data_IF_807929277717
#
_entry.id   IF_807929277717
#
_cell.length_a   1.000
_cell.length_b   1.000
_cell.length_c   1.000
_cell.angle_alpha   90.00
_cell.angle_beta   90.00
_cell.angle_gamma   90.00
#
_symmetry.space_group_name_H-M   'P 1'
#
loop_
_entity.id
_entity.type
_entity.pdbx_description
1 polymer ?
#
# COMPACT_ATOMS: atom_id res chain seq x y z
N UNK A 1 34.79 -16.29 -45.04
CA UNK A 1 33.84 -15.18 -44.64
C UNK A 1 32.41 -15.66 -43.99
N UNK A 2 32.08 -17.13 -44.15
CA UNK A 2 30.58 -17.35 -43.68
C UNK A 2 30.87 -17.65 -42.31
N UNK A 3 32.19 -17.70 -41.66
CA UNK A 3 32.44 -17.84 -39.66
C UNK A 3 32.45 -16.17 -38.79
N UNK A 4 32.03 -15.08 -40.12
CA UNK A 4 32.05 -13.95 -39.11
C UNK A 4 31.06 -13.14 -39.07
N UNK A 5 30.08 -13.99 -39.55
CA UNK A 5 28.54 -13.36 -39.80
C UNK A 5 28.08 -13.78 -38.74
N UNK A 6 27.75 -15.02 -38.19
CA UNK A 6 27.02 -15.75 -36.88
C UNK A 6 27.87 -15.19 -36.05
N UNK A 7 29.19 -14.58 -35.81
CA UNK A 7 29.36 -13.84 -34.48
C UNK A 7 28.80 -12.36 -34.09
N UNK A 8 28.24 -11.81 -35.06
CA UNK A 8 28.08 -10.66 -35.32
C UNK A 8 26.23 -10.47 -34.35
N UNK A 9 25.61 -11.76 -34.76
CA UNK A 9 24.28 -12.24 -34.87
C UNK A 9 24.39 -12.22 -33.07
N UNK A 10 24.95 -13.08 -32.68
CA UNK A 10 24.88 -13.54 -30.76
C UNK A 10 25.65 -12.17 -30.30
N UNK A 11 26.04 -11.03 -30.57
CA UNK A 11 26.05 -9.83 -29.84
C UNK A 11 25.09 -8.91 -29.63
N UNK A 12 23.91 -9.01 -29.92
CA UNK A 12 22.51 -7.94 -30.24
C UNK A 12 21.57 -8.44 -29.35
N UNK A 13 21.36 -9.60 -28.43
CA UNK A 13 20.59 -10.06 -27.94
C UNK A 13 20.39 -9.91 -26.09
N UNK A 14 21.73 -9.33 -25.58
CA UNK A 14 21.96 -8.94 -24.23
C UNK A 14 21.78 -7.39 -23.90
N UNK A 15 20.27 -7.20 -24.45
CA UNK A 15 20.06 -5.40 -24.00
C UNK A 15 18.93 -5.60 -23.21
N UNK A 16 18.52 -6.74 -22.09
CA UNK A 16 17.91 -6.99 -20.79
C UNK A 16 17.67 -5.47 -20.36
N UNK A 17 16.64 -4.78 -20.95
CA UNK A 17 16.69 -3.77 -19.98
C UNK A 17 16.58 -4.00 -18.95
N UNK A 18 16.94 -3.76 -17.92
CA UNK A 18 16.55 -3.71 -16.46
C UNK A 18 15.55 -2.77 -16.03
N UNK A 19 14.68 -2.81 -16.38
CA UNK A 19 13.60 -1.97 -15.77
C UNK A 19 14.00 -2.15 -14.12
N UNK A 20 14.09 -1.23 -13.47
CA UNK A 20 14.17 -1.05 -12.19
C UNK A 20 12.83 -0.48 -11.87
N UNK A 21 11.93 -1.44 -11.79
CA UNK A 21 10.26 -1.70 -10.97
C UNK A 21 10.88 -0.84 -9.60
N UNK A 22 11.05 0.41 -9.11
CA UNK A 22 11.11 0.98 -8.23
C UNK A 22 9.89 0.48 -7.26
N UNK A 23 9.82 -0.95 -6.51
CA UNK A 23 8.79 -0.57 -6.03
C UNK A 23 8.85 -0.03 -4.58
N UNK A 24 7.70 0.79 -4.46
CA UNK A 24 7.62 1.62 -3.40
C UNK A 24 7.98 0.31 -1.68
N UNK A 25 8.41 1.16 -1.18
CA UNK A 25 8.93 0.07 -0.17
C UNK A 25 8.33 0.55 0.85
N UNK A 26 7.41 -0.53 1.13
CA UNK A 26 6.02 -0.96 2.08
C UNK A 26 6.78 -0.53 3.69
N UNK A 27 6.23 -0.18 4.70
CA UNK A 27 6.42 -0.22 6.31
C UNK A 27 5.81 -0.61 7.11
N UNK A 28 6.14 -1.67 7.58
CA UNK A 28 5.79 -2.56 8.48
C UNK A 28 5.02 -1.91 9.96
N UNK A 29 3.96 -1.88 10.48
CA UNK A 29 3.18 -1.38 11.28
C UNK A 29 3.81 -1.92 12.38
N UNK A 30 3.96 -1.10 13.49
CA UNK A 30 4.14 -1.93 15.02
C UNK A 30 3.26 -1.31 15.77
N UNK A 31 2.34 -2.24 16.77
CA UNK A 31 1.85 -2.02 17.37
C UNK A 31 2.51 -2.06 19.02
N UNK A 32 2.38 -1.26 19.94
CA UNK A 32 2.75 -1.11 21.06
C UNK A 32 2.77 -2.16 22.00
N UNK A 33 3.00 -2.98 23.07
CA UNK A 33 2.82 -3.95 23.65
C UNK A 33 1.76 -3.99 24.62
N UNK A 34 0.47 -4.46 24.65
CA UNK A 34 -0.71 -4.31 25.04
C UNK A 34 -1.59 -3.58 25.13
N UNK A 35 -1.49 -3.05 23.51
CA UNK A 35 -2.18 -1.84 22.64
C UNK A 35 -3.03 -2.98 21.42
N UNK A 36 -4.29 -2.32 21.11
CA UNK A 36 -4.55 -3.07 19.83
C UNK A 36 -4.89 -1.61 18.68
N UNK A 37 -4.06 -0.26 18.86
CA UNK A 37 -4.25 0.74 18.14
C UNK A 37 -3.14 1.58 17.68
N UNK A 38 -3.21 1.60 16.67
CA UNK A 38 -1.48 2.48 16.13
C UNK A 38 -1.78 3.71 15.55
N UNK A 39 -1.16 4.42 15.54
CA UNK A 39 -1.31 5.85 14.52
C UNK A 39 -0.04 5.56 13.49
N UNK A 40 -0.67 5.52 12.16
CA UNK A 40 0.59 5.62 11.35
C UNK A 40 0.47 7.40 10.92
N UNK A 41 1.76 7.24 10.07
CA UNK A 41 1.91 8.78 9.71
C UNK A 41 2.74 8.97 8.50
N UNK A 42 2.31 9.64 7.61
CA UNK A 42 3.42 10.32 6.26
C UNK A 42 3.27 11.50 5.87
N UNK A 43 4.39 11.29 4.95
CA UNK A 43 4.11 12.88 4.03
C UNK A 43 4.01 12.62 2.57
N UNK A 44 3.08 13.15 2.18
CA UNK A 44 2.28 13.11 0.64
C UNK A 44 2.10 14.85 0.30
N UNK A 45 2.44 14.60 -1.22
CA UNK A 45 2.82 15.92 -2.19
C UNK A 45 2.29 15.53 -3.31
N UNK A 46 0.94 15.64 -3.38
CA UNK A 46 0.08 15.58 -4.65
C UNK A 46 -0.67 14.32 -4.87
N UNK A 47 -1.28 14.25 -5.51
CA UNK A 47 -2.56 13.28 -5.83
C UNK A 47 -1.41 11.90 -6.95
N UNK A 48 -0.63 12.15 -7.40
CA UNK A 48 0.67 10.77 -7.69
C UNK A 48 1.27 10.11 -6.40
N UNK A 49 1.74 10.41 -5.10
CA UNK A 49 2.25 10.27 -3.91
C UNK A 49 0.96 9.23 -3.34
N UNK A 50 1.78 8.26 -2.79
CA UNK A 50 1.72 7.37 -2.07
C UNK A 50 2.59 6.39 -1.16
N UNK A 51 1.87 6.15 0.43
CA UNK A 51 2.45 5.52 1.06
C UNK A 51 1.98 3.74 1.49
N UNK A 52 2.49 3.39 1.61
CA UNK A 52 2.33 2.04 1.71
C UNK A 52 2.84 1.68 2.81
N UNK A 53 1.94 0.79 3.95
CA UNK A 53 1.97 0.07 4.88
C UNK A 53 1.96 -1.46 4.69
N UNK A 54 2.30 -2.60 6.10
CA UNK A 54 1.78 -4.29 5.98
C UNK A 54 1.63 -4.06 7.67
N UNK A 55 0.03 -4.86 7.49
CA UNK A 55 -0.26 -5.15 8.69
C UNK A 55 -0.31 -6.41 8.97
N UNK A 56 0.55 -6.93 9.91
CA UNK A 56 0.48 -8.17 10.31
C UNK A 56 -0.66 -8.47 11.37
N UNK A 57 -1.53 -9.41 11.05
CA UNK A 57 -2.68 -9.51 11.98
C UNK A 57 -2.66 -11.48 11.90
N UNK A 58 -3.58 -11.65 13.23
CA UNK A 58 -3.94 -12.85 13.54
C UNK A 58 -5.81 -13.36 12.41
N UNK A 59 -5.31 -15.00 12.01
CA UNK A 59 -7.21 -15.13 11.78
C UNK A 59 -8.05 -14.54 12.84
N UNK A 60 -9.13 -14.51 12.16
CA UNK A 60 -10.08 -13.85 13.22
C UNK A 60 -10.61 -12.57 13.93
N UNK A 61 -9.52 -11.88 13.63
CA UNK A 61 -9.81 -10.48 14.37
C UNK A 61 -10.79 -9.72 13.45
N UNK A 62 -11.05 -8.50 14.35
CA UNK A 62 -11.54 -7.51 13.77
C UNK A 62 -10.54 -5.92 13.41
N UNK A 63 -10.38 -5.39 12.14
CA UNK A 63 -9.67 -4.18 12.06
C UNK A 63 -10.11 -3.10 11.44
N UNK A 64 -10.33 -2.21 12.04
CA UNK A 64 -10.81 -1.05 11.69
C UNK A 64 -9.59 0.44 11.31
N UNK A 65 -9.69 0.81 10.05
CA UNK A 65 -8.55 2.02 9.43
C UNK A 65 -9.37 3.13 9.21
N UNK A 66 -8.86 4.05 9.35
CA UNK A 66 -9.93 5.51 9.59
C UNK A 66 -8.40 6.54 9.23
N UNK A 67 -8.68 7.11 8.50
CA UNK A 67 -7.80 8.87 8.10
C UNK A 67 -8.74 9.61 9.26
N UNK A 68 -7.29 10.08 9.72
CA UNK A 68 -7.79 10.95 11.31
C UNK A 68 -7.10 12.67 10.55
N UNK A 69 -7.08 13.63 11.80
CA UNK A 69 -6.94 14.85 10.97
C UNK A 69 -7.51 15.87 10.22
N UNK A 70 -6.49 16.54 9.55
CA UNK A 70 -7.37 17.80 8.62
C UNK A 70 -7.28 17.71 7.07
N UNK A 71 -6.13 16.31 7.07
CA UNK A 71 -5.34 15.49 5.82
C UNK A 71 -6.29 14.96 4.92
N UNK A 72 -7.38 15.42 4.01
CA UNK A 72 -8.38 14.43 3.60
C UNK A 72 -7.47 13.02 2.65
N UNK A 73 -7.39 12.15 2.83
CA UNK A 73 -6.60 10.94 2.55
C UNK A 73 -7.76 9.53 1.75
N UNK A 74 -7.34 9.13 1.03
CA UNK A 74 -7.87 7.73 0.45
C UNK A 74 -6.94 6.75 0.95
N UNK A 75 -7.71 5.90 1.73
CA UNK A 75 -7.54 4.36 2.17
C UNK A 75 -7.80 3.10 0.97
N UNK A 76 -6.25 2.37 0.55
CA UNK A 76 -7.16 1.12 -0.16
C UNK A 76 -6.32 -0.26 0.71
N UNK A 77 -7.13 -0.88 0.80
CA UNK A 77 -6.73 -1.91 1.89
C UNK A 77 -7.08 -3.42 1.04
N UNK A 78 -5.43 -4.47 0.62
CA UNK A 78 -5.85 -5.45 0.22
C UNK A 78 -5.65 -6.69 1.42
N UNK A 79 -6.30 -7.54 0.82
CA UNK A 79 -6.20 -8.69 2.15
C UNK A 79 -4.67 -9.73 2.03
N UNK A 80 -4.03 -10.37 2.91
CA UNK A 80 -3.08 -11.21 2.10
C UNK A 80 -3.60 -12.28 1.06
N UNK A 81 -2.71 -12.98 0.63
CA UNK A 81 -2.39 -13.97 -0.77
C UNK A 81 -3.63 -14.83 -0.60
N UNK A 82 -4.51 -15.35 -0.84
CA UNK A 82 -6.17 -16.53 -0.70
C UNK A 82 -7.07 -15.51 -0.12
N UNK A 83 -6.90 -14.20 0.50
CA UNK A 83 -8.31 -13.68 1.11
C UNK A 83 -9.10 -13.34 0.14
N UNK A 84 -10.31 -13.51 0.64
CA UNK A 84 -11.39 -12.80 -0.09
C UNK A 84 -12.14 -11.60 0.34
N UNK A 85 -11.22 -11.26 1.04
CA UNK A 85 -11.40 -9.49 1.87
C UNK A 85 -11.47 -8.39 0.69
N UNK A 86 -12.68 -7.73 0.10
CA UNK A 86 -12.90 -6.98 -0.45
C UNK A 86 -13.39 -5.53 0.19
N UNK A 87 -12.60 -4.40 0.03
CA UNK A 87 -12.75 -3.29 0.76
C UNK A 87 -13.90 -2.78 0.40
N UNK A 88 -15.04 -1.69 0.47
CA UNK A 88 -15.69 -0.86 0.55
C UNK A 88 -15.61 0.28 -0.07
N UNK A 89 -15.77 0.61 -1.33
CA UNK A 89 -15.05 2.04 -2.34
C UNK A 89 -16.28 2.78 -2.13
N UNK A 90 -17.64 2.42 -1.87
CA UNK A 90 -18.32 3.54 -2.56
C UNK A 90 -18.71 5.01 -1.87
N UNK A 91 -17.96 5.10 -0.65
CA UNK A 91 -17.83 6.50 0.03
C UNK A 91 -17.02 7.51 -1.23
N UNK A 92 -16.99 8.76 -1.25
CA UNK A 92 -15.78 9.61 -1.52
C UNK A 92 -14.85 9.74 -0.57
N UNK A 93 -13.47 9.79 -1.16
CA UNK A 93 -12.74 9.51 -0.50
C UNK A 93 -12.21 8.39 0.24
N UNK A 94 -12.75 7.31 0.75
CA UNK A 94 -12.92 6.20 0.78
C UNK A 94 -11.96 6.06 2.36
N UNK A 95 -11.87 6.94 3.16
CA UNK A 95 -11.02 7.06 4.04
C UNK A 95 -11.16 5.73 5.21
N UNK A 96 -11.55 5.90 5.03
CA UNK A 96 -11.74 4.23 6.09
C UNK A 96 -11.41 2.88 5.44
N UNK A 97 -11.56 1.93 6.09
CA UNK A 97 -11.94 0.27 5.57
C UNK A 97 -12.15 -0.82 7.10
N UNK A 98 -12.81 -1.72 7.11
CA UNK A 98 -13.09 -2.20 7.96
C UNK A 98 -13.60 -3.88 7.65
N UNK A 99 -12.88 -4.66 8.29
CA UNK A 99 -12.25 -5.77 8.17
C UNK A 99 -13.10 -6.54 9.24
N UNK A 100 -14.45 -7.33 9.52
CA UNK A 100 -15.41 -8.21 9.79
C UNK A 100 -14.91 -9.29 10.67
N UNK A 101 -13.71 -10.05 9.97
CA UNK A 101 -12.71 -11.19 10.37
C UNK A 101 -11.83 -11.38 9.78
N UNK A 102 -10.60 -11.40 10.08
CA UNK A 102 -9.38 -11.32 9.57
C UNK A 102 -8.97 -12.60 8.91
N UNK A 103 -8.16 -12.60 8.22
CA UNK A 103 -7.32 -13.56 7.96
C UNK A 103 -6.05 -13.44 7.97
N UNK A 104 -5.13 -14.45 8.50
CA UNK A 104 -4.26 -14.47 8.71
C UNK A 104 -2.86 -13.77 8.06
N UNK A 105 -1.82 -13.13 7.92
CA UNK A 105 -0.67 -12.32 7.56
C UNK A 105 -0.79 -10.60 7.49
N UNK A 106 -0.55 -10.56 6.24
CA UNK A 106 -0.09 -9.02 6.10
C UNK A 106 -0.94 -8.37 5.02
N UNK A 107 -1.90 -7.44 5.55
CA UNK A 107 -2.73 -6.67 4.84
C UNK A 107 -1.86 -5.32 4.51
N UNK A 108 -2.10 -5.42 3.17
CA UNK A 108 -1.38 -4.03 2.14
C UNK A 108 -2.46 -3.28 2.72
N UNK A 109 -1.95 -2.15 2.98
CA UNK A 109 -2.36 -0.43 3.35
C UNK A 109 -1.68 0.51 2.56
N UNK A 110 -2.45 0.91 1.67
CA UNK A 110 -1.99 2.17 0.35
C UNK A 110 -2.55 3.23 0.98
N UNK A 111 -2.04 4.54 1.48
CA UNK A 111 -2.65 6.02 1.58
C UNK A 111 -2.20 6.59 0.68
N UNK A 112 -3.38 7.38 0.14
CA UNK A 112 -2.60 8.58 -0.97
C UNK A 112 -3.77 9.80 -0.74
N UNK A 113 -3.50 10.61 -1.23
CA UNK A 113 -4.47 12.41 -1.15
C UNK A 113 -6.00 11.48 -1.75
N UNK A 114 -6.79 12.07 -1.21
CA UNK A 114 -8.45 12.55 -1.91
C UNK A 114 -8.46 12.80 -3.08
N UNK A 115 -8.34 12.43 -4.66
CA UNK A 115 -8.51 13.50 -5.43
C UNK A 115 -9.89 14.07 -5.76
N UNK A 116 -10.91 13.81 -4.66
CA UNK A 116 -12.19 14.90 -4.62
C UNK A 116 -12.15 16.04 -3.86
N UNK A 117 -10.89 16.17 -3.17
CA UNK A 117 -10.34 17.31 -2.66
C UNK A 117 -9.28 18.55 -3.69
N UNK A 118 -9.13 19.63 -3.10
CA UNK A 118 -8.04 20.61 -3.46
C UNK A 118 -6.50 19.45 -3.51
N UNK A 119 -5.52 19.42 -3.71
CA UNK A 119 -4.35 18.93 -4.00
C UNK A 119 -3.44 19.81 -2.48
N UNK A 120 -3.14 19.17 -1.83
CA UNK A 120 -2.50 19.32 -0.47
C UNK A 120 -0.69 18.69 -0.88
N UNK A 121 0.07 19.18 0.16
CA UNK A 121 0.91 18.79 0.96
C UNK A 121 1.49 18.75 2.42
N UNK A 122 2.03 17.83 3.01
CA UNK A 122 1.61 17.64 4.16
C UNK A 122 2.02 16.60 4.65
N UNK A 123 1.92 15.93 6.08
CA UNK A 123 1.96 14.89 7.07
C UNK A 123 0.24 14.24 6.85
N UNK A 124 -0.06 13.33 7.17
CA UNK A 124 -1.06 12.11 7.04
C UNK A 124 -1.34 11.70 7.90
N UNK A 125 -2.22 11.04 8.94
CA UNK A 125 -2.45 10.51 9.88
C UNK A 125 -3.38 9.49 9.70
N UNK A 126 -3.62 8.13 9.70
CA UNK A 126 -4.43 7.08 10.12
C UNK A 126 -3.65 6.06 10.82
N UNK A 127 -5.19 5.98 11.63
CA UNK A 127 -5.62 4.80 13.26
C UNK A 127 -5.87 4.04 12.20
N UNK A 128 -5.02 2.61 12.86
CA UNK A 128 -5.28 1.36 12.97
C UNK A 128 -5.30 0.75 14.10
N UNK A 129 -6.48 -0.22 14.12
CA UNK A 129 -7.15 -0.53 15.00
C UNK A 129 -7.64 -2.38 14.84
N UNK A 130 -6.83 -3.26 15.47
CA UNK A 130 -7.19 -4.61 15.76
C UNK A 130 -7.36 -5.45 16.90
N UNK A 131 -8.24 -6.43 17.19
CA UNK A 131 -8.93 -6.48 18.18
C UNK A 131 -9.48 -8.12 17.80
#
# INVERSE_FOLDING_TARGET
MKKLVLFAILALVITVSASSVFAQRATRVNFRAGTHSTVVTGYLSGYKGSKVFLIRVRRGQTMHIEGIGDRAVSTFLEGPPGSNYEQDLAADCHSRADVDKTDAGDYKLTVQECSKVDRWKGTFKVRITVR
#
